data_IF_505308501264
#
_entry.id   IF_505308501264
#
_cell.length_a   1.000
_cell.length_b   1.000
_cell.length_c   1.000
_cell.angle_alpha   90.00
_cell.angle_beta   90.00
_cell.angle_gamma   90.00
#
_symmetry.space_group_name_H-M   'P 1'
#
loop_
_entity.id
_entity.type
_entity.pdbx_description
1 polymer ?
#
# COMPACT_ATOMS: atom_id res chain seq x y z
N UNK A 1 8.74 7.56 19.46
CA UNK A 1 8.78 7.17 18.01
C UNK A 1 9.18 8.73 17.34
N UNK A 2 9.88 8.45 16.09
CA UNK A 2 10.76 9.61 15.36
C UNK A 2 9.38 9.84 14.51
N UNK A 3 8.27 10.49 14.97
CA UNK A 3 6.89 10.81 13.85
C UNK A 3 7.41 10.91 12.38
N UNK A 4 8.26 12.44 12.44
CA UNK A 4 8.89 12.55 11.53
C UNK A 4 9.33 11.76 9.96
N UNK A 5 10.13 10.80 11.05
CA UNK A 5 10.89 9.09 10.08
C UNK A 5 9.63 8.43 9.71
N UNK A 6 8.94 8.26 10.10
CA UNK A 6 8.31 7.42 10.18
C UNK A 6 6.65 7.81 9.22
N UNK A 7 6.44 8.92 8.98
CA UNK A 7 5.35 9.32 8.25
C UNK A 7 6.37 9.79 6.72
N UNK A 8 7.90 9.97 6.86
CA UNK A 8 8.25 9.74 5.24
C UNK A 8 8.65 8.67 5.05
N UNK A 9 8.99 7.45 5.24
CA UNK A 9 8.61 6.30 5.51
C UNK A 9 7.05 5.54 5.12
N UNK A 10 5.80 6.00 5.79
CA UNK A 10 4.85 5.63 5.27
C UNK A 10 4.49 6.62 4.08
N UNK A 11 5.07 7.91 3.44
CA UNK A 11 4.45 8.36 1.96
C UNK A 11 5.60 7.67 1.11
N UNK A 12 6.91 6.88 1.16
CA UNK A 12 7.69 5.99 0.27
C UNK A 12 6.85 4.87 0.02
N UNK A 13 6.62 4.45 0.91
CA UNK A 13 5.53 2.76 0.76
C UNK A 13 4.21 3.26 0.32
N UNK A 14 3.77 4.25 0.46
CA UNK A 14 2.41 4.62 -0.66
C UNK A 14 2.08 4.04 -1.91
N UNK A 15 3.20 4.36 -3.02
CA UNK A 15 3.41 3.75 -4.22
C UNK A 15 3.00 2.09 -4.12
N UNK A 16 4.29 1.51 -3.35
CA UNK A 16 4.34 0.92 -3.72
C UNK A 16 3.40 -0.33 -2.73
N UNK A 17 2.54 -0.14 -1.68
CA UNK A 17 1.40 -0.65 -1.24
C UNK A 17 0.39 -0.55 -1.57
N UNK A 18 -0.35 0.38 -2.10
CA UNK A 18 -1.42 0.61 -3.52
C UNK A 18 -0.72 -0.25 -4.94
N UNK A 19 0.20 -0.56 -5.48
CA UNK A 19 0.53 -1.75 -6.27
C UNK A 19 0.62 -3.11 -5.35
N UNK A 20 0.70 -3.03 -4.43
CA UNK A 20 0.19 -4.22 -3.27
C UNK A 20 -1.04 -5.34 -3.22
N UNK A 21 -2.06 -3.82 -3.27
CA UNK A 21 -3.02 -4.19 -3.11
C UNK A 21 -3.55 -4.71 -4.62
N UNK A 22 -3.47 -4.09 -5.04
CA UNK A 22 -4.00 -4.70 -6.42
C UNK A 22 -3.31 -6.38 -7.13
N UNK A 23 -2.18 -6.21 -6.69
CA UNK A 23 -1.13 -7.24 -6.72
C UNK A 23 -1.71 -8.87 -6.07
N UNK A 24 -2.20 -8.46 -4.48
CA UNK A 24 -3.13 -9.29 -3.94
C UNK A 24 -4.44 -9.73 -3.93
N UNK A 25 -4.87 -9.26 -4.52
CA UNK A 25 -6.48 -8.92 -5.14
C UNK A 25 -6.24 -9.60 -6.02
N UNK A 26 -5.08 -9.62 -7.11
CA UNK A 26 -4.93 -10.64 -8.29
C UNK A 26 -4.63 -12.06 -7.27
N UNK A 27 -4.01 -11.99 -6.71
CA UNK A 27 -3.42 -13.47 -6.28
C UNK A 27 -4.68 -13.82 -5.56
N UNK A 28 -5.23 -13.35 -4.86
CA UNK A 28 -6.84 -14.07 -4.56
C UNK A 28 -7.40 -14.68 -5.40
N UNK A 29 -7.55 -14.09 -6.27
CA UNK A 29 -8.91 -14.47 -7.60
C UNK A 29 -7.67 -15.46 -8.64
N UNK A 30 -6.59 -15.18 -8.27
CA UNK A 30 -5.88 -16.84 -9.44
C UNK A 30 -6.63 -18.08 -8.46
N UNK A 31 -6.10 -17.59 -6.96
CA UNK A 31 -6.18 -19.17 -5.88
C UNK A 31 -7.80 -19.54 -5.87
N UNK A 32 -8.69 -18.59 -6.10
CA UNK A 32 -10.19 -18.99 -6.41
C UNK A 32 -10.21 -19.88 -7.37
N UNK A 33 -9.56 -19.31 -8.61
CA UNK A 33 -9.83 -19.96 -9.91
C UNK A 33 -9.16 -21.24 -10.02
N UNK A 34 -7.81 -21.21 -9.42
CA UNK A 34 -7.06 -22.89 -9.44
C UNK A 34 -7.89 -23.58 -7.84
N UNK A 35 -8.69 -23.04 -6.92
CA UNK A 35 -9.70 -23.96 -6.05
C UNK A 35 -11.15 -24.30 -6.77
N UNK A 36 -11.51 -23.78 -7.89
CA UNK A 36 -12.68 -24.63 -8.72
C UNK A 36 -11.93 -25.43 -9.67
N UNK A 37 -11.33 -25.33 -10.29
CA UNK A 37 -10.45 -26.50 -10.86
C UNK A 37 -10.26 -27.70 -9.97
N UNK A 38 -9.70 -27.78 -9.30
CA UNK A 38 -9.20 -28.46 -8.22
C UNK A 38 -10.66 -29.14 -7.93
N UNK A 39 -11.95 -28.61 -7.58
CA UNK A 39 -12.85 -29.20 -7.47
C UNK A 39 -13.36 -29.99 -8.28
N UNK A 40 -13.62 -29.57 -9.49
CA UNK A 40 -14.18 -29.81 -10.98
C UNK A 40 -13.55 -31.40 -11.21
N UNK A 41 -12.04 -30.88 -11.07
CA UNK A 41 -11.45 -32.48 -11.02
C UNK A 41 -11.56 -33.66 -10.23
N UNK A 42 -12.36 -33.17 -9.33
CA UNK A 42 -12.46 -34.45 -8.31
C UNK A 42 -14.18 -34.83 -8.31
N UNK A 43 -15.13 -34.34 -9.10
CA UNK A 43 -16.44 -34.94 -9.49
C UNK A 43 -16.02 -35.81 -10.33
N UNK A 44 -14.97 -35.61 -11.23
CA UNK A 44 -14.64 -36.68 -12.15
C UNK A 44 -14.01 -38.25 -12.22
N UNK A 45 -13.56 -38.13 -10.89
CA UNK A 45 -12.61 -39.56 -10.83
C UNK A 45 -13.75 -40.12 -9.24
N UNK A 46 -13.25 -41.42 -9.64
CA UNK A 46 -14.09 -42.11 -8.89
C UNK A 46 -13.28 -42.51 -7.68
N UNK A 47 -13.50 -42.19 -6.42
CA UNK A 47 -13.28 -42.23 -5.16
C UNK A 47 -12.00 -44.18 -5.00
N UNK A 48 -11.56 -44.21 -4.66
CA UNK A 48 -9.77 -45.34 -4.73
C UNK A 48 -9.50 -45.12 -2.97
N UNK A 49 -10.84 -46.41 -2.19
CA UNK A 49 -10.44 -46.06 -0.70
C UNK A 49 -8.94 -46.57 -0.33
N UNK A 50 -8.65 -45.56 0.28
CA UNK A 50 -7.35 -45.40 1.30
C UNK A 50 -6.31 -44.52 1.33
N UNK A 51 -6.70 -43.20 0.13
CA UNK A 51 -5.80 -42.23 0.36
C UNK A 51 -6.92 -40.57 0.49
N UNK A 52 -6.61 -40.24 2.06
CA UNK A 52 -6.86 -38.66 2.37
C UNK A 52 -5.72 -37.87 1.81
N UNK A 53 -6.19 -37.69 0.15
CA UNK A 53 -5.08 -37.70 -0.84
C UNK A 53 -4.64 -36.53 -1.51
N UNK A 54 -3.61 -36.68 -0.92
CA UNK A 54 -2.47 -34.66 -1.46
C UNK A 54 -3.61 -33.80 -1.76
N UNK A 55 -4.92 -34.30 -2.64
CA UNK A 55 -5.52 -32.96 -2.96
C UNK A 55 -6.37 -32.18 -2.25
N UNK A 56 -6.75 -33.46 -0.54
CA UNK A 56 -7.47 -32.14 -0.08
C UNK A 56 -6.12 -31.31 0.86
N UNK A 57 -5.15 -31.92 1.14
CA UNK A 57 -3.98 -30.82 1.53
C UNK A 57 -3.85 -29.61 0.59
N UNK A 58 -3.76 -29.65 -0.21
CA UNK A 58 -3.75 -28.49 -1.71
C UNK A 58 -5.09 -27.67 -1.48
N UNK A 59 -5.98 -28.49 -1.41
CA UNK A 59 -7.33 -27.54 -1.01
C UNK A 59 -7.46 -26.45 0.54
N UNK A 60 -6.38 -27.38 1.06
CA UNK A 60 -6.44 -26.15 2.42
C UNK A 60 -5.65 -25.90 2.29
N UNK A 61 -4.15 -26.12 2.26
CA UNK A 61 -3.03 -24.92 1.94
C UNK A 61 -3.57 -23.70 1.07
N UNK A 62 -4.50 -24.00 0.10
CA UNK A 62 -5.24 -22.88 -0.88
C UNK A 62 -6.07 -21.63 0.05
N UNK A 63 -7.07 -22.65 0.63
CA UNK A 63 -7.80 -21.98 2.00
C UNK A 63 -6.79 -20.90 2.92
N UNK A 64 -5.96 -21.40 3.21
CA UNK A 64 -5.12 -20.95 4.35
C UNK A 64 -4.21 -19.73 3.83
N UNK A 65 -3.94 -19.92 2.25
CA UNK A 65 -3.01 -18.84 1.72
C UNK A 65 -4.01 -17.73 1.18
N UNK A 66 -5.16 -17.86 1.17
CA UNK A 66 -6.52 -17.24 0.93
C UNK A 66 -6.59 -16.06 1.83
N UNK A 67 -6.64 -17.21 2.82
CA UNK A 67 -7.23 -16.54 4.03
C UNK A 67 -5.83 -15.31 4.62
N UNK A 68 -4.58 -15.89 4.71
CA UNK A 68 -3.12 -15.11 5.04
C UNK A 68 -3.37 -13.40 3.72
N UNK A 69 -3.67 -13.44 2.73
CA UNK A 69 -3.56 -12.78 1.44
C UNK A 69 -4.90 -11.78 2.04
N UNK A 70 -6.17 -12.68 2.36
CA UNK A 70 -7.17 -11.22 3.01
C UNK A 70 -6.47 -10.55 4.20
N UNK A 71 -5.76 -11.10 5.33
CA UNK A 71 -5.45 -10.46 6.19
C UNK A 71 -4.14 -9.69 5.79
N UNK A 72 -3.16 -9.41 4.90
CA UNK A 72 -2.62 -8.55 4.32
C UNK A 72 -2.90 -7.88 3.76
N UNK A 73 -4.41 -8.16 2.97
CA UNK A 73 -4.59 -6.82 2.33
C UNK A 73 -5.18 -6.04 3.30
N UNK A 74 -6.52 -6.03 4.10
CA UNK A 74 -6.81 -5.32 5.00
C UNK A 74 -6.00 -4.58 5.83
N UNK A 75 -5.03 -5.44 6.18
CA UNK A 75 -3.96 -4.59 6.96
C UNK A 75 -3.17 -3.28 6.16
N UNK A 76 -2.75 -3.81 5.15
CA UNK A 76 -2.31 -2.86 3.76
C UNK A 76 -2.98 -1.41 3.26
N UNK A 77 -4.21 -2.00 2.83
CA UNK A 77 -5.47 -1.17 2.86
C UNK A 77 -6.03 -0.25 3.72
N UNK A 78 -5.72 -0.86 5.28
CA UNK A 78 -5.94 0.13 5.95
C UNK A 78 -4.56 1.65 6.48
N UNK A 79 -3.29 1.06 6.18
CA UNK A 79 -2.41 2.09 5.80
C UNK A 79 -1.95 2.98 4.87
N UNK A 80 -2.37 2.07 3.77
CA UNK A 80 -2.78 3.32 2.38
C UNK A 80 -3.85 4.71 2.96
N UNK A 81 -4.95 4.11 3.10
CA UNK A 81 -6.10 5.05 4.16
C UNK A 81 -5.65 5.96 4.80
N UNK A 82 -4.87 5.58 5.75
CA UNK A 82 -3.88 6.72 7.17
C UNK A 82 -3.30 7.62 6.24
N UNK A 83 -2.50 7.43 5.07
CA UNK A 83 -1.73 7.93 4.19
C UNK A 83 -2.64 8.72 3.27
N UNK A 84 -3.46 8.42 3.10
CA UNK A 84 -4.76 9.37 1.93
C UNK A 84 -5.61 10.44 2.89
N UNK A 85 -5.76 10.18 3.98
CA UNK A 85 -6.23 11.02 4.89
C UNK A 85 -5.42 12.35 5.21
N UNK A 86 -4.19 11.67 5.34
CA UNK A 86 -2.90 12.57 5.61
C UNK A 86 -2.65 13.50 4.38
N UNK A 87 -3.02 13.30 3.22
CA UNK A 87 -2.55 13.53 1.96
C UNK A 87 -3.62 14.35 2.06
N UNK A 88 -4.73 14.15 1.69
CA UNK A 88 -6.12 14.93 1.43
C UNK A 88 -6.52 16.25 2.53
N UNK A 89 -5.69 17.17 3.11
CA UNK A 89 -5.41 17.87 3.99
C UNK A 89 -4.25 18.61 3.83
N UNK A 90 -3.50 18.24 2.54
CA UNK A 90 -2.84 19.31 2.17
C UNK A 90 -3.61 20.33 0.87
N UNK A 91 -3.31 21.54 0.41
CA UNK A 91 -3.02 21.80 -0.14
C UNK A 91 -2.20 21.49 -1.95
N UNK A 92 -2.63 21.99 -2.92
CA UNK A 92 -2.12 21.38 -4.32
C UNK A 92 -0.75 21.72 -4.05
N UNK A 93 -0.60 22.61 -3.72
CA UNK A 93 1.42 22.74 -4.03
C UNK A 93 2.04 22.39 -2.67
N UNK A 94 1.58 21.62 -1.48
CA UNK A 94 2.38 20.89 -0.19
C UNK A 94 2.21 19.54 -0.72
N UNK A 95 0.78 18.91 -1.50
CA UNK A 95 0.75 18.05 -1.90
C UNK A 95 2.16 17.66 -3.10
N UNK A 96 1.81 18.51 -3.87
CA UNK A 96 3.04 18.80 -4.90
C UNK A 96 4.65 18.78 -4.03
N UNK A 97 5.20 19.22 -3.45
CA UNK A 97 5.91 18.80 -2.88
C UNK A 97 6.26 17.86 -2.24
N UNK A 98 5.25 16.88 -1.61
CA UNK A 98 5.76 15.99 -0.89
C UNK A 98 5.47 14.78 -1.92
N UNK A 99 4.85 14.94 -3.07
CA UNK A 99 4.77 13.81 -4.38
C UNK A 99 6.10 13.48 -5.02
N UNK A 100 6.55 14.90 -5.06
CA UNK A 100 8.11 14.76 -5.70
C UNK A 100 9.31 14.52 -4.86
N UNK A 101 9.18 14.90 -3.45
CA UNK A 101 10.30 14.57 -2.17
C UNK A 101 10.41 13.22 -1.71
N UNK A 102 8.91 12.40 -1.78
CA UNK A 102 9.19 11.50 -1.36
C UNK A 102 8.04 9.96 -1.76
N UNK A 103 7.11 10.27 -2.60
CA UNK A 103 6.58 9.72 -3.20
C UNK A 103 7.05 9.38 -4.45
N UNK A 104 7.08 10.30 -5.66
CA UNK A 104 7.90 9.94 -6.79
C UNK A 104 9.18 10.19 -7.00
N UNK A 105 9.90 10.53 -6.39
CA UNK A 105 10.81 10.70 -6.01
C UNK A 105 11.96 10.91 -7.39
N UNK A 106 12.39 11.88 -8.39
CA UNK A 106 12.95 12.17 -9.21
C UNK A 106 14.54 12.78 -8.98
N UNK A 107 15.50 12.48 -10.18
CA UNK A 107 16.51 12.78 -10.10
C UNK A 107 16.02 14.86 -10.42
N UNK A 108 16.52 15.56 -9.67
CA UNK A 108 16.51 16.86 -10.34
C UNK A 108 14.86 17.23 -9.58
N UNK A 109 14.20 17.21 -8.52
CA UNK A 109 13.07 17.14 -8.15
C UNK A 109 13.03 18.71 -7.64
N UNK A 110 14.08 18.83 -7.03
CA UNK A 110 13.93 20.46 -6.39
C UNK A 110 14.48 21.16 -7.06
N UNK A 111 15.33 21.39 -8.23
CA UNK A 111 15.27 21.98 -9.62
C UNK A 111 13.54 22.27 -9.97
N UNK A 112 13.19 21.29 -10.26
CA UNK A 112 11.69 21.09 -10.62
C UNK A 112 10.91 21.71 -10.22
N UNK A 113 11.25 21.68 -8.98
CA UNK A 113 9.93 21.96 -7.81
C UNK A 113 10.13 23.92 -7.37
N UNK A 114 11.32 23.87 -7.76
CA UNK A 114 11.77 25.74 -8.10
C UNK A 114 11.11 25.99 -9.11
N UNK A 115 11.37 25.64 -10.56
CA UNK A 115 11.07 26.10 -11.73
C UNK A 115 9.11 26.16 -11.61
N UNK A 116 8.75 25.27 -11.42
CA UNK A 116 7.43 24.64 -11.54
C UNK A 116 6.67 25.28 -10.37
N UNK A 117 7.07 26.21 -9.09
CA UNK A 117 6.65 26.77 -8.04
C UNK A 117 7.19 28.23 -7.88
N UNK A 118 8.12 28.12 -9.15
CA UNK A 118 8.85 29.75 -8.83
C UNK A 118 9.23 30.06 -7.14
N UNK A 119 9.94 29.03 -6.67
CA UNK A 119 10.78 29.16 -5.34
C UNK A 119 11.81 29.43 -5.04
N UNK A 120 12.46 30.18 -4.15
CA UNK A 120 14.04 29.74 -4.23
C UNK A 120 14.30 28.55 -3.31
N UNK A 121 14.84 27.64 -3.29
CA UNK A 121 15.50 26.93 -3.02
C UNK A 121 14.97 26.64 -1.52
N UNK A 122 15.56 27.85 -0.09
CA UNK A 122 15.40 27.95 1.06
C UNK A 122 13.61 27.98 1.30
N UNK A 123 13.26 28.45 0.62
CA UNK A 123 11.66 28.45 0.42
C UNK A 123 10.61 27.36 0.60
N UNK A 124 10.97 26.57 -0.64
CA UNK A 124 11.07 25.20 -1.07
C UNK A 124 11.03 23.71 0.51
N UNK A 125 12.65 24.49 1.18
CA UNK A 125 12.31 23.40 2.07
C UNK A 125 11.66 23.76 3.45
N UNK A 126 11.31 24.74 3.89
CA UNK A 126 10.43 24.95 4.38
C UNK A 126 8.87 24.82 4.23
N UNK A 127 8.28 25.16 3.01
CA UNK A 127 7.13 24.60 2.48
C UNK A 127 7.14 22.90 2.68
N UNK A 128 7.91 22.09 2.46
CA UNK A 128 8.27 20.60 2.55
C UNK A 128 8.45 19.94 4.38
N UNK A 129 9.01 20.83 4.84
CA UNK A 129 8.75 20.50 6.43
C UNK A 129 7.18 20.95 6.96
N UNK A 130 6.87 22.39 6.81
CA UNK A 130 5.19 22.71 6.77
C UNK A 130 4.77 21.63 6.36
N UNK A 131 4.65 20.92 5.06
CA UNK A 131 3.71 20.01 4.45
C UNK A 131 3.79 18.31 5.27
N UNK A 132 4.84 18.21 5.34
CA UNK A 132 5.22 17.23 6.52
C UNK A 132 4.44 16.99 7.56
N UNK A 133 4.47 18.41 8.20
CA UNK A 133 4.01 17.89 9.61
C UNK A 133 2.70 18.19 9.67
N UNK A 134 2.07 19.19 8.75
CA UNK A 134 0.63 19.09 8.73
C UNK A 134 0.16 17.70 7.74
N UNK A 135 0.69 16.84 7.21
CA UNK A 135 0.79 15.58 7.16
C UNK A 135 0.57 14.42 8.46
N UNK A 136 1.88 15.01 9.11
CA UNK A 136 2.07 13.87 10.21
C UNK A 136 1.12 14.13 11.10
N UNK A 137 0.74 15.25 11.76
CA UNK A 137 -0.55 15.75 12.55
C UNK A 137 -1.90 15.08 12.28
N UNK A 138 -2.48 14.67 10.95
CA UNK A 138 -3.34 14.31 10.40
C UNK A 138 -3.32 12.33 10.07
N UNK A 139 -2.69 12.13 9.86
CA UNK A 139 -2.28 10.50 9.41
C UNK A 139 -2.22 10.43 10.99
N UNK A 140 -1.75 10.77 11.83
CA UNK A 140 -1.57 10.02 13.13
C UNK A 140 -2.70 10.58 14.05
N UNK A 141 -3.45 11.55 13.96
CA UNK A 141 -4.26 12.07 14.82
C UNK A 141 -3.87 12.86 16.19
N UNK A 142 -2.39 13.64 15.58
CA UNK A 142 -1.67 14.04 16.56
C UNK A 142 -2.25 15.84 16.52
N UNK A 143 -2.67 16.29 18.58
CA UNK A 143 -3.43 17.21 18.18
C UNK A 143 -2.20 18.35 18.41
N UNK A 144 -2.94 19.44 17.68
CA UNK A 144 -1.79 20.41 17.67
C UNK A 144 -2.47 21.27 18.73
N UNK A 145 -0.89 21.73 19.08
CA UNK A 145 -0.56 22.53 20.47
C UNK A 145 0.30 23.50 19.90
#
# INVERSE_FOLDING_TARGET
>A
MDWKREAVNDLKRFQPQKDSLENIKARIQALKAQYGAIKCSMGDSTPVKGGASRIEDRLLDNIVERQRLTYTYRATERLVELVERGLSGLDERELRILELFYIRGAKGNVERLMEELDLEKTRLYELKDDALYKFTVREYGLPDY
#
